data_IF_149909741404
#
_entry.id   IF_149909741404
#
_cell.length_a   1.000
_cell.length_b   1.000
_cell.length_c   1.000
_cell.angle_alpha   90.00
_cell.angle_beta   90.00
_cell.angle_gamma   90.00
#
_symmetry.space_group_name_H-M   'P 1'
#
loop_
_entity.id
_entity.type
_entity.pdbx_description
1 polymer ?
#
# COMPACT_ATOMS: atom_id res chain seq x y z
N UNK A 1 20.45 31.06 23.69
CA UNK A 1 19.57 29.52 22.86
C UNK A 1 19.69 28.60 23.79
N UNK A 2 18.11 27.64 24.15
CA UNK A 2 18.44 27.33 25.51
C UNK A 2 18.14 25.65 24.01
N UNK A 3 19.44 24.90 24.08
CA UNK A 3 19.26 23.20 23.56
C UNK A 3 18.31 22.28 24.47
N UNK A 4 17.03 22.56 23.88
CA UNK A 4 16.16 21.33 23.97
C UNK A 4 16.37 20.34 23.64
N UNK A 5 17.05 19.25 24.04
CA UNK A 5 17.61 17.74 23.71
C UNK A 5 16.56 17.34 24.44
N UNK A 6 14.96 16.98 23.04
CA UNK A 6 14.26 16.37 23.56
C UNK A 6 14.60 14.65 23.19
N UNK A 7 14.52 14.22 24.73
CA UNK A 7 14.62 12.90 25.07
C UNK A 7 13.27 11.71 24.92
N UNK A 8 13.42 11.66 23.35
CA UNK A 8 12.14 10.55 23.13
C UNK A 8 12.37 9.12 23.42
N UNK A 9 11.45 8.64 23.98
CA UNK A 9 11.45 7.07 24.23
C UNK A 9 12.10 6.19 23.01
N UNK A 10 12.86 5.53 23.03
CA UNK A 10 14.06 4.35 21.95
C UNK A 10 12.35 3.86 21.12
N UNK A 11 11.41 3.69 21.95
CA UNK A 11 10.16 2.90 21.26
C UNK A 11 9.20 3.97 20.15
N UNK A 12 9.21 4.94 20.11
CA UNK A 12 8.69 6.38 19.17
C UNK A 12 9.57 6.63 18.34
N UNK A 13 11.24 6.59 18.87
CA UNK A 13 12.42 6.63 17.13
C UNK A 13 12.39 5.58 16.52
N UNK A 14 11.52 4.59 16.90
CA UNK A 14 11.34 3.21 15.81
C UNK A 14 9.77 3.43 15.23
N UNK A 15 9.43 4.44 15.07
CA UNK A 15 8.84 4.93 13.73
C UNK A 15 9.94 5.23 12.86
N UNK A 16 9.90 3.87 12.11
CA UNK A 16 10.82 3.75 11.13
C UNK A 16 10.35 4.66 10.24
N UNK A 17 11.64 5.69 9.48
CA UNK A 17 11.61 6.62 7.86
C UNK A 17 10.55 5.97 6.84
N UNK A 18 10.18 4.36 6.55
CA UNK A 18 9.33 4.01 6.56
C UNK A 18 7.71 4.27 6.81
N UNK A 19 7.27 4.44 8.22
CA UNK A 19 6.42 4.84 8.30
C UNK A 19 5.70 6.44 7.76
N UNK A 20 6.48 6.84 8.18
CA UNK A 20 6.70 8.20 7.56
C UNK A 20 6.75 8.52 6.12
N UNK A 21 7.14 7.55 5.61
CA UNK A 21 7.15 7.93 4.05
C UNK A 21 5.68 7.27 3.86
N UNK A 22 4.99 6.01 4.63
CA UNK A 22 4.42 5.67 4.11
C UNK A 22 2.98 6.32 4.33
N UNK A 23 2.94 7.35 5.47
CA UNK A 23 1.60 8.16 5.70
C UNK A 23 2.02 9.26 4.89
N UNK A 24 2.98 9.70 3.90
CA UNK A 24 3.31 11.17 2.92
C UNK A 24 2.97 10.65 2.00
N UNK A 25 1.85 12.04 1.60
CA UNK A 25 1.11 11.80 0.67
C UNK A 25 1.72 12.01 -0.83
N UNK A 26 1.71 11.20 -2.19
CA UNK A 26 2.17 10.93 -3.21
C UNK A 26 1.42 11.54 -4.51
N UNK A 27 2.21 12.98 -4.42
CA UNK A 27 2.15 14.20 -5.47
C UNK A 27 1.95 13.62 -6.47
N UNK A 28 2.43 12.78 -7.09
CA UNK A 28 2.21 12.38 -8.58
C UNK A 28 0.94 11.33 -8.74
N UNK A 29 0.28 10.21 -7.69
CA UNK A 29 -0.75 9.69 -8.32
C UNK A 29 -1.65 10.75 -7.62
N UNK A 30 -1.37 11.68 -6.40
CA UNK A 30 -2.40 12.58 -6.12
C UNK A 30 -3.32 13.20 -7.29
N UNK A 31 -2.10 13.94 -7.93
CA UNK A 31 -2.50 14.65 -9.80
C UNK A 31 -3.63 13.99 -10.17
N UNK A 32 -2.92 12.54 -10.52
CA UNK A 32 -3.65 11.97 -11.53
C UNK A 32 -4.55 11.27 -11.20
N UNK A 33 -5.02 11.25 -9.88
CA UNK A 33 -6.24 10.66 -9.47
C UNK A 33 -7.58 11.84 -8.63
N UNK A 34 -6.53 12.54 -8.85
CA UNK A 34 -7.41 13.87 -8.41
C UNK A 34 -7.74 13.79 -6.87
N UNK A 35 -6.99 13.30 -6.09
CA UNK A 35 -7.36 13.15 -4.53
C UNK A 35 -6.45 12.81 -4.01
N UNK A 36 -6.27 13.18 -2.83
CA UNK A 36 -4.94 12.76 -1.71
C UNK A 36 -4.99 11.48 -1.59
N UNK A 37 -3.96 10.67 -2.23
CA UNK A 37 -3.59 9.44 -1.76
C UNK A 37 -1.80 9.34 -1.28
N UNK A 38 -2.16 8.53 -0.02
CA UNK A 38 -0.83 8.60 0.39
C UNK A 38 -0.25 6.86 -0.19
N UNK A 39 0.91 7.44 0.12
CA UNK A 39 2.23 6.53 -0.40
C UNK A 39 1.57 4.44 -0.26
N UNK A 40 1.27 4.18 1.22
CA UNK A 40 0.06 3.41 1.34
C UNK A 40 -0.32 2.93 0.67
N UNK A 41 -1.42 3.54 0.66
CA UNK A 41 -2.74 3.69 -0.77
C UNK A 41 -2.35 3.52 -2.00
N UNK A 42 -1.16 3.70 -2.62
CA UNK A 42 -0.69 4.19 -3.96
C UNK A 42 0.29 2.15 -4.10
N UNK A 43 0.53 1.50 -2.98
CA UNK A 43 1.69 0.32 -2.05
C UNK A 43 0.29 -0.92 -2.56
N UNK A 44 -0.91 -0.18 -2.17
CA UNK A 44 -2.02 -1.60 -2.05
C UNK A 44 -2.85 -1.45 -3.46
N UNK A 45 -2.46 -0.44 -3.86
CA UNK A 45 -2.95 -0.51 -5.49
C UNK A 45 -2.00 -1.06 -6.29
N UNK A 46 -1.16 -0.83 -6.01
CA UNK A 46 0.43 -1.82 -6.71
C UNK A 46 0.22 -3.17 -6.66
N UNK A 47 0.30 -3.32 -5.65
CA UNK A 47 0.10 -4.52 -4.99
C UNK A 47 -1.51 -5.47 -5.65
N UNK A 48 -2.45 -4.55 -5.58
CA UNK A 48 -3.85 -5.68 -6.00
C UNK A 48 -3.75 -5.38 -7.57
N UNK A 49 -2.85 -4.52 -8.59
CA UNK A 49 -2.38 -4.43 -9.81
C UNK A 49 -1.86 -5.68 -10.28
N UNK A 50 -1.02 -6.00 -9.73
CA UNK A 50 0.03 -7.13 -9.38
C UNK A 50 -0.76 -8.42 -9.36
N UNK A 51 -1.54 -8.50 -8.64
CA UNK A 51 -2.61 -9.68 -7.59
C UNK A 51 -3.09 -9.96 -9.38
N UNK A 52 -3.89 -8.68 -9.98
CA UNK A 52 -4.87 -9.10 -10.63
C UNK A 52 -4.25 -9.68 -12.48
N UNK A 53 -2.53 -8.70 -12.39
CA UNK A 53 -1.68 -9.62 -13.85
C UNK A 53 -1.59 -10.83 -13.80
N UNK A 54 -1.31 -11.43 -12.77
CA UNK A 54 -0.95 -12.61 -12.13
C UNK A 54 -2.05 -14.09 -12.10
N UNK A 55 -3.27 -13.51 -12.01
CA UNK A 55 -4.83 -14.21 -12.39
C UNK A 55 -5.31 -14.17 -13.69
N UNK A 56 -4.77 -13.24 -14.66
CA UNK A 56 -5.13 -12.87 -15.92
C UNK A 56 -3.96 -14.07 -16.17
N UNK A 57 -2.78 -13.85 -15.66
CA UNK A 57 -1.48 -14.93 -16.64
C UNK A 57 -1.79 -16.17 -16.35
N UNK A 58 -2.50 -16.70 -14.85
CA UNK A 58 -2.88 -17.74 -14.50
C UNK A 58 -3.89 -18.72 -14.88
N UNK A 59 -5.11 -17.41 -15.38
CA UNK A 59 -5.82 -18.31 -15.87
C UNK A 59 -5.61 -18.90 -17.92
N UNK A 60 -4.68 -18.40 -18.32
CA UNK A 60 -4.10 -19.41 -19.08
C UNK A 60 -3.08 -20.43 -18.66
N UNK A 61 -3.06 -20.92 -17.92
CA UNK A 61 -2.37 -22.15 -17.34
C UNK A 61 -2.81 -23.21 -16.54
N UNK A 62 -3.93 -22.90 -16.16
CA UNK A 62 -4.93 -23.74 -14.75
C UNK A 62 -5.78 -23.17 -14.27
N UNK A 63 -6.78 -23.98 -14.07
CA UNK A 63 -7.96 -22.91 -13.28
C UNK A 63 -7.43 -23.10 -11.70
N UNK A 64 -6.34 -24.00 -11.14
CA UNK A 64 -5.76 -24.49 -9.62
C UNK A 64 -5.44 -22.89 -9.29
N UNK A 65 -4.35 -22.86 -10.12
CA UNK A 65 -3.23 -21.45 -9.97
C UNK A 65 -4.76 -20.14 -9.83
N UNK A 66 -5.24 -20.35 -11.34
CA UNK A 66 -6.14 -18.62 -11.02
C UNK A 66 -6.84 -18.55 -10.24
N UNK A 67 -7.02 -19.80 -9.06
CA UNK A 67 -8.61 -19.81 -8.02
C UNK A 67 -7.43 -19.05 -7.04
N UNK A 68 -6.23 -20.06 -6.60
CA UNK A 68 -5.06 -19.05 -5.91
C UNK A 68 -4.92 -17.40 -6.06
N UNK A 69 -4.49 -16.69 -6.66
CA UNK A 69 -4.61 -15.46 -7.60
C UNK A 69 -5.74 -14.79 -7.15
N UNK A 70 -6.89 -15.74 -7.70
CA UNK A 70 -8.21 -14.66 -7.00
C UNK A 70 -8.23 -14.71 -6.00
N UNK A 71 -8.34 -15.62 -4.82
CA UNK A 71 -8.34 -15.47 -3.59
C UNK A 71 -7.15 -14.13 -3.07
N UNK A 72 -5.88 -14.10 -3.70
CA UNK A 72 -5.23 -13.09 -3.35
C UNK A 72 -5.61 -11.79 -3.66
N UNK A 73 -6.09 -11.60 -4.84
CA UNK A 73 -6.65 -10.68 -5.76
C UNK A 73 -7.59 -10.31 -4.95
N UNK A 74 -8.49 -10.97 -4.43
CA UNK A 74 -9.70 -10.65 -3.38
C UNK A 74 -9.23 -9.75 -2.43
N UNK A 75 -8.15 -10.59 -1.56
CA UNK A 75 -7.78 -10.35 -0.34
C UNK A 75 -6.55 -8.71 -0.69
N UNK A 76 -6.29 -8.47 -1.77
CA UNK A 76 -5.96 -7.28 -2.11
C UNK A 76 -6.69 -6.10 -2.22
N UNK A 77 -7.81 -6.62 -2.49
CA UNK A 77 -8.99 -5.42 -2.69
C UNK A 77 -9.58 -5.62 -1.53
N UNK A 78 -9.33 -6.27 -0.42
CA UNK A 78 -10.14 -5.72 0.84
C UNK A 78 -9.05 -5.16 1.46
N UNK A 79 -7.70 -4.99 1.28
CA UNK A 79 -6.98 -4.25 2.07
C UNK A 79 -6.92 -3.05 1.47
N UNK A 80 -6.96 -2.90 0.06
CA UNK A 80 -7.22 -1.16 -0.14
C UNK A 80 -8.46 -0.78 0.09
N UNK A 81 -9.46 -1.69 0.20
CA UNK A 81 -10.98 -0.37 0.85
C UNK A 81 -10.78 -0.16 2.62
N UNK A 82 -10.18 -1.47 3.29
CA UNK A 82 -9.84 -1.03 4.29
C UNK A 82 -8.46 -0.31 4.49
N UNK A 83 -7.77 0.34 3.19
CA UNK A 83 -6.58 1.14 3.20
C UNK A 83 -7.33 2.55 3.01
N UNK A 84 -9.05 3.17 3.09
CA UNK A 84 -9.41 4.18 2.81
C UNK A 84 -9.32 4.55 1.44
N UNK A 85 -8.99 3.49 0.51
CA UNK A 85 -9.25 4.12 -0.93
C UNK A 85 -11.17 3.17 -1.16
N UNK A 86 -11.75 4.58 -1.11
CA UNK A 86 -12.74 4.88 -1.92
C UNK A 86 -13.77 4.26 -3.17
#
# INVERSE_FOLDING_TARGET
>A
MKNQTVTLPVLEAKKSTFSAWCEKENQLFSCVLESVVTNRQVCLMVHASLAFSALVCAGFVSAVPALLCLAWFVVSLHLCKKGGLR
#
